data_IF_368757452318
#
_entry.id   IF_368757452318
#
_cell.length_a   1.000
_cell.length_b   1.000
_cell.length_c   1.000
_cell.angle_alpha   90.00
_cell.angle_beta   90.00
_cell.angle_gamma   90.00
#
_symmetry.space_group_name_H-M   'P 1'
#
loop_
_entity.id
_entity.type
_entity.pdbx_description
1 polymer ?
#
# COMPACT_ATOMS: atom_id res chain seq x y z
N UNK A 1 -6.51 0.76 10.18
CA UNK A 1 -5.76 0.25 9.43
C UNK A 1 -6.57 -1.36 9.13
N UNK A 2 -7.32 -1.95 9.66
CA UNK A 2 -7.83 -3.23 10.07
C UNK A 2 -8.40 -3.92 8.85
N UNK A 3 -8.86 -2.65 8.07
CA UNK A 3 -9.59 -3.43 6.60
C UNK A 3 -8.43 -4.32 5.90
N UNK A 4 -7.38 -3.38 5.82
CA UNK A 4 -6.29 -3.72 4.47
C UNK A 4 -5.60 -4.38 5.17
N UNK A 5 -4.66 -4.06 6.27
CA UNK A 5 -3.51 -4.59 6.89
C UNK A 5 -3.87 -6.21 7.71
N UNK A 6 -5.29 -6.10 8.21
CA UNK A 6 -5.83 -7.25 8.26
C UNK A 6 -5.47 -8.07 7.47
N UNK A 7 -6.50 -8.03 6.17
CA UNK A 7 -6.50 -9.00 4.83
C UNK A 7 -5.35 -9.73 4.32
N UNK A 8 -3.95 -8.32 4.83
CA UNK A 8 -2.78 -9.07 4.47
C UNK A 8 -2.47 -9.90 5.55
N UNK A 9 -2.84 -9.99 6.59
CA UNK A 9 -2.44 -10.60 7.66
C UNK A 9 -2.83 -11.91 7.57
N UNK A 10 -4.48 -12.06 7.19
CA UNK A 10 -4.82 -13.36 7.40
C UNK A 10 -4.49 -13.93 6.06
N UNK A 11 -3.81 -13.23 4.88
CA UNK A 11 -3.43 -14.09 3.78
C UNK A 11 -2.04 -14.64 4.08
N UNK A 12 -1.66 -14.04 5.20
CA UNK A 12 -0.25 -14.55 5.49
C UNK A 12 0.91 -13.29 4.54
N UNK A 13 0.77 -12.23 4.17
CA UNK A 13 1.36 -11.39 3.20
C UNK A 13 2.43 -10.32 4.04
N UNK A 14 3.25 -10.53 4.22
CA UNK A 14 4.37 -9.94 5.11
C UNK A 14 4.77 -8.50 4.70
N UNK A 15 4.70 -7.90 3.25
CA UNK A 15 5.05 -7.12 2.69
C UNK A 15 4.44 -5.51 3.23
N UNK A 16 3.39 -5.99 4.13
CA UNK A 16 2.02 -5.61 4.77
C UNK A 16 2.59 -5.12 6.05
N UNK A 17 3.76 -4.24 6.59
CA UNK A 17 3.58 -3.68 8.01
C UNK A 17 3.26 -3.27 8.61
N UNK A 18 1.99 -3.88 10.08
CA UNK A 18 1.02 -3.06 10.71
C UNK A 18 2.07 -2.39 11.79
N UNK A 19 2.69 -1.20 11.35
CA UNK A 19 3.58 -0.51 12.42
C UNK A 19 2.91 1.22 12.14
N UNK A 20 2.89 1.91 12.84
CA UNK A 20 3.05 3.35 12.93
C UNK A 20 4.01 4.14 12.08
N UNK A 21 4.15 4.10 10.71
CA UNK A 21 4.70 5.15 9.65
C UNK A 21 4.97 6.51 9.91
N UNK A 22 5.61 7.18 8.84
CA UNK A 22 5.54 8.79 9.16
C UNK A 22 4.37 9.54 8.45
N UNK A 23 3.87 10.66 8.82
CA UNK A 23 2.88 11.16 7.88
C UNK A 23 3.44 11.67 6.53
N UNK A 24 2.61 11.44 5.94
CA UNK A 24 3.42 11.98 4.36
C UNK A 24 2.30 12.31 3.43
N UNK A 25 2.62 14.10 3.24
CA UNK A 25 1.89 14.86 2.12
C UNK A 25 1.74 13.87 0.45
N UNK A 26 0.10 13.42 0.34
CA UNK A 26 0.17 12.52 -0.98
C UNK A 26 -1.19 12.90 -1.46
N UNK A 27 -1.48 12.67 -2.41
CA UNK A 27 -3.07 12.70 -3.07
C UNK A 27 -4.14 12.60 -2.62
N UNK A 28 -3.59 11.39 -1.57
CA UNK A 28 -5.46 10.91 -0.55
C UNK A 28 -5.60 12.20 0.54
N UNK A 29 -4.85 13.05 0.75
CA UNK A 29 -5.25 13.96 1.40
C UNK A 29 -5.75 15.32 0.87
N UNK A 30 -5.53 15.57 -0.35
CA UNK A 30 -6.98 16.29 -1.10
C UNK A 30 -8.65 16.03 -0.99
N UNK A 31 -8.30 14.39 -0.74
CA UNK A 31 -9.41 13.51 -1.13
C UNK A 31 -10.21 13.39 -0.06
N UNK A 32 -9.56 13.26 1.18
CA UNK A 32 -9.63 13.18 2.47
C UNK A 32 -10.34 14.60 3.15
N UNK A 33 -9.97 16.37 2.59
CA UNK A 33 -10.49 16.63 2.80
C UNK A 33 -11.60 17.67 2.63
N UNK A 34 -12.38 16.46 1.12
CA UNK A 34 -13.60 16.36 0.70
C UNK A 34 -14.20 15.86 1.18
N UNK A 35 -13.69 14.42 2.38
CA UNK A 35 -14.54 13.70 3.18
C UNK A 35 -14.83 12.01 2.04
N UNK A 36 -13.56 12.50 1.13
CA UNK A 36 -13.83 10.51 0.78
C UNK A 36 -12.78 9.91 1.52
N UNK A 37 -13.19 9.44 1.73
CA UNK A 37 -12.06 8.50 3.05
C UNK A 37 -11.07 7.67 2.12
N UNK A 38 -9.91 8.03 2.29
CA UNK A 38 -8.78 7.50 1.32
C UNK A 38 -7.58 7.04 2.32
N UNK A 39 -6.80 6.05 1.47
CA UNK A 39 -5.35 5.55 2.49
C UNK A 39 -4.43 5.69 1.38
N UNK A 40 -2.84 5.70 1.81
CA UNK A 40 -2.13 5.53 1.06
C UNK A 40 -0.93 4.19 1.08
N UNK A 41 -0.77 3.45 0.05
CA UNK A 41 0.40 2.52 0.58
C UNK A 41 1.43 2.75 0.02
N UNK A 42 2.50 3.32 0.66
CA UNK A 42 3.50 3.78 0.01
C UNK A 42 4.75 3.41 0.97
N UNK A 43 5.57 2.99 0.15
CA UNK A 43 7.32 2.37 0.96
C UNK A 43 8.28 3.96 0.93
N UNK A 44 8.89 4.23 2.09
CA UNK A 44 10.14 5.33 2.11
C UNK A 44 11.31 4.60 2.80
N UNK A 45 11.44 3.12 2.65
CA UNK A 45 12.72 2.33 3.50
C UNK A 45 13.14 1.71 2.22
N UNK A 46 12.88 1.58 0.85
CA UNK A 46 13.39 0.72 -0.08
C UNK A 46 14.42 1.41 -0.57
N UNK A 47 15.67 0.65 -0.85
CA UNK A 47 15.68 -0.88 -0.37
C UNK A 47 16.27 -0.61 1.21
N UNK A 48 16.80 0.54 1.47
CA UNK A 48 17.29 0.55 2.59
C UNK A 48 16.65 2.00 3.60
N UNK A 49 16.75 2.34 4.54
CA UNK A 49 16.58 3.79 4.85
C UNK A 49 16.79 4.99 4.63
N UNK A 50 17.79 5.22 3.22
CA UNK A 50 17.94 6.02 2.36
C UNK A 50 17.52 6.64 1.31
N UNK A 51 16.24 5.40 0.93
CA UNK A 51 15.01 5.57 -0.30
C UNK A 51 15.79 5.81 -1.25
N UNK A 52 17.27 5.82 -1.90
CA UNK A 52 18.11 6.19 -2.79
C UNK A 52 17.65 5.88 -3.96
N UNK A 53 16.82 5.12 -4.46
CA UNK A 53 16.48 5.09 -5.76
C UNK A 53 14.72 6.00 -6.35
N UNK A 54 14.66 6.71 -5.50
CA UNK A 54 13.54 7.88 -5.36
C UNK A 54 14.14 8.74 -6.11
N UNK A 55 13.18 9.37 -7.22
CA UNK A 55 13.70 10.70 -7.71
C UNK A 55 14.92 10.65 -8.40
N UNK A 56 15.33 9.65 -9.19
CA UNK A 56 16.69 9.51 -9.36
C UNK A 56 16.86 8.58 -10.63
N UNK A 57 17.49 8.84 -11.84
CA UNK A 57 17.60 7.93 -13.24
C UNK A 57 17.75 6.41 -12.63
N UNK A 58 18.38 5.79 -11.31
CA UNK A 58 18.43 4.53 -10.85
C UNK A 58 16.59 3.86 -10.61
N UNK A 59 15.96 4.64 -10.49
CA UNK A 59 14.79 4.12 -10.74
C UNK A 59 14.24 3.54 -11.87
N UNK A 60 14.29 2.37 -12.47
CA UNK A 60 14.33 1.62 -13.34
C UNK A 60 13.98 0.43 -12.94
N UNK A 61 12.90 -0.41 -13.88
CA UNK A 61 12.07 -1.72 -13.81
C UNK A 61 12.56 -3.04 -13.11
N UNK A 62 14.35 -2.55 -13.34
CA UNK A 62 15.16 -4.09 -12.21
C UNK A 62 14.62 -3.95 -10.67
N UNK A 63 14.21 -2.98 -10.39
CA UNK A 63 14.46 -2.50 -8.76
C UNK A 63 12.49 -3.07 -8.82
N UNK A 64 12.07 -3.28 -9.35
CA UNK A 64 10.44 -3.79 -9.77
C UNK A 64 10.77 -5.12 -9.04
N UNK A 65 9.50 -5.62 -8.36
CA UNK A 65 9.04 -7.77 -7.71
C UNK A 65 7.98 -7.73 -8.41
N UNK A 66 7.93 -8.68 -9.16
CA UNK A 66 6.79 -9.74 -9.34
C UNK A 66 5.90 -9.61 -7.44
N UNK A 67 6.58 -10.67 -6.85
CA UNK A 67 6.37 -10.63 -5.69
C UNK A 67 5.50 -9.51 -4.94
N UNK A 68 6.33 -8.70 -4.77
CA UNK A 68 5.62 -6.90 -4.46
C UNK A 68 4.81 -6.62 -4.53
N UNK A 69 4.41 -6.29 -6.23
CA UNK A 69 3.55 -6.54 -6.88
C UNK A 69 1.93 -7.33 -6.75
N UNK A 70 2.38 -8.86 -6.31
CA UNK A 70 1.76 -9.27 -6.38
C UNK A 70 1.12 -9.39 -4.85
N UNK A 71 1.73 -9.06 -3.93
CA UNK A 71 1.49 -8.78 -2.82
C UNK A 71 0.38 -7.70 -2.37
N UNK A 72 1.09 -6.51 -2.75
CA UNK A 72 -0.20 -5.25 -3.28
C UNK A 72 -1.12 -5.69 -3.84
N UNK A 73 -1.45 -6.37 -4.81
CA UNK A 73 -2.54 -6.80 -5.74
C UNK A 73 -3.63 -7.60 -5.13
N UNK A 74 -3.00 -8.54 -4.69
CA UNK A 74 -3.66 -9.71 -3.92
C UNK A 74 -4.83 -9.30 -2.77
N UNK A 75 -3.90 -8.42 -1.77
CA UNK A 75 -5.01 -7.66 -1.29
C UNK A 75 -5.46 -6.98 -1.53
N UNK A 76 -5.83 -5.75 -1.97
CA UNK A 76 -6.79 -5.18 -2.35
C UNK A 76 -7.68 -5.81 -3.45
N UNK A 77 -7.25 -6.66 -4.44
CA UNK A 77 -8.53 -7.33 -4.97
C UNK A 77 -9.03 -8.11 -4.16
N UNK A 78 -8.97 -8.86 -3.10
CA UNK A 78 -9.34 -9.45 -1.63
C UNK A 78 -10.40 -8.52 -1.28
N UNK A 79 -9.77 -7.20 -0.73
CA UNK A 79 -10.72 -5.75 -0.09
C UNK A 79 -12.06 -5.65 -1.05
N UNK A 80 -11.37 -5.46 -2.61
CA UNK A 80 -12.55 -5.07 -3.52
C UNK A 80 -13.61 -6.03 -3.38
N UNK A 81 -13.21 -6.99 -3.86
CA UNK A 81 -14.34 -8.21 -3.98
C UNK A 81 -14.71 -8.92 -2.73
N UNK A 82 -14.40 -8.60 -1.79
CA UNK A 82 -14.77 -8.92 -0.16
C UNK A 82 -15.85 -8.15 0.24
N UNK A 83 -16.06 -6.84 0.06
CA UNK A 83 -16.77 -5.86 -0.05
C UNK A 83 -18.28 -5.57 -1.63
N UNK A 84 -17.85 -6.16 -2.49
CA UNK A 84 -18.77 -6.96 -3.15
C UNK A 84 -20.16 -7.62 -3.10
N UNK A 85 -19.91 -8.26 -1.83
CA UNK A 85 -21.77 -9.25 -0.92
C UNK A 85 -21.97 -8.15 0.02
N UNK A 86 -22.20 -7.06 -0.03
CA UNK A 86 -23.22 -6.50 0.50
C UNK A 86 -23.95 -5.98 -0.04
N UNK A 87 -25.15 -6.58 -1.25
CA UNK A 87 -26.63 -6.32 -1.39
C UNK A 87 -27.37 -5.99 0.07
N UNK A 88 -27.68 -4.78 0.31
CA UNK A 88 -29.01 -4.70 1.17
C UNK A 88 -29.88 -4.44 -0.09
#
# INVERSE_FOLDING_TARGET
MDMVFGIARDLGISQFIDEEGTEITDDHLPLNMIGIRTINLIDFSYPDASNKYWHTLADTPDKCSAQSLAAVGQVLLTVIYSKATTIQ
#
